data_IF_076152220698
#
_entry.id   IF_076152220698
#
_cell.length_a   1.000
_cell.length_b   1.000
_cell.length_c   1.000
_cell.angle_alpha   90.00
_cell.angle_beta   90.00
_cell.angle_gamma   90.00
#
_symmetry.space_group_name_H-M   'P 1'
#
loop_
_entity.id
_entity.type
_entity.pdbx_description
1 polymer ?
#
# COMPACT_ATOMS: atom_id res chain seq x y z
N UNK A 1 -14.18 -37.29 -52.05
CA UNK A 1 -16.21 -36.39 -51.47
C UNK A 1 -15.38 -37.18 -50.21
N UNK A 2 -15.44 -35.90 -49.26
CA UNK A 2 -15.13 -36.13 -47.65
C UNK A 2 -16.53 -35.40 -47.21
N UNK A 3 -17.20 -36.38 -46.40
CA UNK A 3 -18.51 -36.39 -46.09
C UNK A 3 -18.10 -34.97 -44.46
N UNK A 4 -18.84 -34.12 -44.90
CA UNK A 4 -18.95 -32.42 -43.62
C UNK A 4 -19.90 -33.34 -42.73
N UNK A 5 -19.31 -34.01 -41.26
CA UNK A 5 -20.41 -34.13 -40.36
C UNK A 5 -21.05 -33.05 -39.26
N UNK A 6 -21.76 -31.88 -39.77
CA UNK A 6 -22.24 -31.06 -38.96
C UNK A 6 -22.84 -31.99 -37.81
N UNK A 7 -22.67 -31.47 -36.85
CA UNK A 7 -23.05 -31.33 -35.25
C UNK A 7 -23.73 -30.22 -34.97
N UNK A 8 -25.31 -31.03 -34.94
CA UNK A 8 -25.93 -29.79 -35.05
C UNK A 8 -25.91 -29.77 -33.03
N UNK A 9 -25.94 -28.91 -32.87
CA UNK A 9 -25.77 -28.44 -31.00
C UNK A 9 -27.60 -27.88 -31.03
N UNK A 10 -27.87 -28.79 -30.54
CA UNK A 10 -29.85 -28.15 -30.05
C UNK A 10 -29.63 -27.47 -28.44
N UNK A 11 -29.65 -26.26 -28.74
CA UNK A 11 -29.59 -24.86 -27.28
C UNK A 11 -31.24 -25.43 -26.72
N UNK A 12 -31.10 -26.18 -25.57
CA UNK A 12 -32.02 -25.98 -24.72
C UNK A 12 -32.12 -24.33 -23.89
N UNK A 13 -32.95 -23.72 -24.58
CA UNK A 13 -32.79 -22.51 -23.81
C UNK A 13 -33.64 -22.80 -22.63
N UNK A 14 -32.73 -23.01 -21.58
CA UNK A 14 -33.26 -23.03 -20.16
C UNK A 14 -33.81 -21.50 -20.27
N UNK A 15 -35.56 -21.04 -19.40
CA UNK A 15 -35.56 -19.84 -18.65
C UNK A 15 -34.85 -19.20 -17.82
N UNK A 16 -33.87 -18.69 -18.04
CA UNK A 16 -32.99 -18.07 -17.12
C UNK A 16 -34.38 -17.34 -15.80
N UNK A 17 -33.67 -17.41 -14.69
CA UNK A 17 -34.43 -17.35 -13.20
C UNK A 17 -34.31 -16.06 -13.01
N UNK A 18 -35.11 -15.05 -12.28
CA UNK A 18 -34.64 -13.53 -11.74
C UNK A 18 -35.43 -13.79 -10.36
N UNK A 19 -34.02 -13.06 -10.05
CA UNK A 19 -34.73 -12.99 -8.29
C UNK A 19 -35.50 -11.75 -7.99
N UNK A 20 -36.79 -11.53 -6.99
CA UNK A 20 -37.40 -11.19 -6.55
C UNK A 20 -36.80 -9.93 -6.01
N UNK A 21 -37.47 -8.42 -6.33
CA UNK A 21 -36.68 -7.26 -5.15
C UNK A 21 -37.33 -7.22 -3.95
N UNK A 22 -36.36 -7.20 -2.80
CA UNK A 22 -36.79 -7.12 -1.65
C UNK A 22 -35.91 -5.81 -0.79
N UNK A 23 -36.74 -5.33 0.07
CA UNK A 23 -36.09 -4.73 0.87
C UNK A 23 -35.47 -4.79 2.46
N UNK A 24 -34.31 -5.09 2.61
CA UNK A 24 -33.93 -5.64 4.17
C UNK A 24 -33.30 -4.25 5.52
N UNK A 25 -33.41 -4.33 6.71
CA UNK A 25 -32.26 -3.59 7.48
C UNK A 25 -31.35 -4.53 7.77
N UNK A 26 -29.96 -4.38 7.93
CA UNK A 26 -29.09 -5.32 8.32
C UNK A 26 -28.96 -4.78 9.53
N UNK A 27 -27.27 -5.52 10.12
CA UNK A 27 -27.32 -5.64 11.36
C UNK A 27 -26.69 -4.21 12.05
N UNK A 28 -26.23 -3.93 11.18
CA UNK A 28 -25.68 -2.31 11.42
C UNK A 28 -26.34 -1.13 11.44
N UNK A 29 -27.69 -1.52 11.20
CA UNK A 29 -28.99 -0.19 10.86
C UNK A 29 -29.14 -0.02 9.23
N UNK A 30 -28.30 -0.66 8.59
CA UNK A 30 -28.42 0.23 7.45
C UNK A 30 -29.32 -0.38 6.43
N UNK A 31 -30.35 0.64 5.75
CA UNK A 31 -31.57 -0.25 4.83
C UNK A 31 -30.98 -0.59 3.55
N UNK A 32 -31.20 -1.80 3.16
CA UNK A 32 -30.45 -2.47 1.68
C UNK A 32 -32.26 -2.60 0.87
N UNK A 33 -32.19 -1.84 -0.68
CA UNK A 33 -33.17 -2.69 -1.47
C UNK A 33 -32.21 -3.36 -2.74
N UNK A 34 -32.55 -4.50 -2.71
CA UNK A 34 -31.99 -5.72 -3.94
C UNK A 34 -31.35 -5.07 -5.04
N UNK A 35 -32.45 -3.91 -5.76
CA UNK A 35 -32.49 -3.36 -6.94
C UNK A 35 -31.60 -2.09 -7.04
N UNK A 36 -32.49 -1.12 -5.84
CA UNK A 36 -31.89 0.46 -6.23
C UNK A 36 -30.27 0.57 -5.11
N UNK A 37 -30.23 -0.36 -4.32
CA UNK A 37 -29.41 0.00 -3.59
C UNK A 37 -27.78 -0.47 -4.14
N UNK A 38 -28.01 -1.63 -5.34
CA UNK A 38 -26.69 -2.77 -5.81
C UNK A 38 -27.15 -3.29 -7.24
N UNK A 39 -28.37 -3.90 -7.47
CA UNK A 39 -28.31 -4.21 -9.21
C UNK A 39 -28.35 -3.09 -9.93
N UNK A 40 -28.83 -1.80 -10.18
CA UNK A 40 -29.26 -0.94 -10.73
C UNK A 40 -27.83 -0.30 -10.35
N UNK A 41 -27.24 -0.35 -10.00
CA UNK A 41 -25.80 0.27 -9.64
C UNK A 41 -24.60 -0.33 -10.54
N UNK A 42 -25.18 -1.69 -11.08
CA UNK A 42 -24.18 -2.36 -11.49
C UNK A 42 -23.79 -3.52 -11.12
N UNK A 43 -23.97 -3.70 -9.66
CA UNK A 43 -23.35 -4.75 -8.66
C UNK A 43 -23.97 -6.01 -9.10
N UNK A 44 -23.18 -6.92 -8.84
CA UNK A 44 -23.74 -8.24 -8.02
C UNK A 44 -23.48 -8.64 -6.93
N UNK A 45 -24.89 -8.97 -6.82
CA UNK A 45 -24.65 -9.69 -4.96
C UNK A 45 -24.97 -11.10 -4.64
N UNK A 46 -24.26 -11.72 -3.64
CA UNK A 46 -24.30 -12.74 -3.35
C UNK A 46 -24.56 -12.88 -1.82
N UNK A 47 -25.42 -14.35 -1.75
CA UNK A 47 -26.66 -13.90 -0.59
C UNK A 47 -25.55 -15.86 -0.06
N UNK A 48 -25.75 -15.49 1.09
CA UNK A 48 -24.95 -16.53 2.31
C UNK A 48 -26.28 -17.13 2.67
N UNK A 49 -27.07 -18.13 2.57
CA UNK A 49 -27.97 -18.45 3.45
C UNK A 49 -27.70 -19.16 5.00
N UNK A 50 -28.02 -19.02 6.08
CA UNK A 50 -26.92 -19.21 7.32
C UNK A 50 -28.31 -19.39 8.80
N UNK A 51 -28.16 -19.81 9.72
CA UNK A 51 -28.07 -19.10 10.84
C UNK A 51 -26.81 -19.03 12.07
N UNK A 52 -27.11 -18.36 13.30
CA UNK A 52 -25.80 -17.71 13.96
C UNK A 52 -25.06 -18.94 14.10
N UNK A 53 -26.19 -20.39 14.69
CA UNK A 53 -25.20 -21.38 15.33
C UNK A 53 -25.30 -22.49 14.75
N UNK A 54 -25.16 -22.27 12.77
CA UNK A 54 -24.79 -23.24 11.99
C UNK A 54 -23.48 -23.75 12.14
N UNK A 55 -23.21 -24.96 11.97
CA UNK A 55 -21.88 -25.19 12.50
C UNK A 55 -20.89 -25.31 11.16
N UNK A 56 -21.46 -25.86 9.93
CA UNK A 56 -20.92 -25.84 8.60
C UNK A 56 -20.40 -24.43 7.98
N UNK A 57 -21.58 -23.38 8.86
CA UNK A 57 -21.43 -22.20 8.27
C UNK A 57 -20.65 -21.49 8.95
N UNK A 58 -20.45 -21.55 10.22
CA UNK A 58 -19.35 -21.15 11.40
C UNK A 58 -17.95 -21.76 10.81
N UNK A 59 -17.74 -22.61 10.34
CA UNK A 59 -16.62 -23.55 9.48
C UNK A 59 -15.79 -23.07 8.32
N UNK A 60 -16.67 -22.07 7.79
CA UNK A 60 -16.10 -21.23 6.42
C UNK A 60 -15.90 -19.72 6.95
N UNK A 61 -16.25 -19.17 7.69
CA UNK A 61 -16.28 -18.01 8.43
C UNK A 61 -14.78 -17.39 7.62
N UNK A 62 -13.92 -17.58 8.18
CA UNK A 62 -12.73 -17.10 7.92
C UNK A 62 -12.42 -17.05 6.02
N UNK A 63 -12.82 -18.08 5.24
CA UNK A 63 -12.77 -17.96 3.89
C UNK A 63 -13.71 -17.19 3.37
N UNK A 64 -14.60 -16.95 3.78
CA UNK A 64 -16.32 -16.12 3.41
C UNK A 64 -15.52 -14.56 3.83
N UNK A 65 -14.73 -14.35 4.75
CA UNK A 65 -14.36 -13.38 5.13
C UNK A 65 -13.31 -12.50 4.00
N UNK A 66 -12.24 -13.95 3.96
CA UNK A 66 -11.35 -13.58 2.64
C UNK A 66 -11.85 -13.34 1.15
N UNK A 67 -13.09 -14.03 1.14
CA UNK A 67 -13.60 -13.84 -0.31
C UNK A 67 -14.43 -12.40 -0.58
N UNK A 68 -14.97 -12.13 0.72
CA UNK A 68 -15.12 -10.71 0.71
C UNK A 68 -14.59 -9.70 0.20
N UNK A 69 -13.10 -9.34 1.24
CA UNK A 69 -12.27 -8.70 0.96
C UNK A 69 -11.57 -8.55 -1.05
N UNK A 70 -11.25 -9.71 -1.10
CA UNK A 70 -10.97 -10.17 -2.33
C UNK A 70 -11.59 -10.16 -3.50
N UNK A 71 -12.54 -9.48 -3.15
CA UNK A 71 -14.04 -8.91 -4.32
C UNK A 71 -14.23 -7.38 -4.10
N UNK A 72 -13.42 -6.99 -3.22
CA UNK A 72 -13.42 -5.16 -3.06
C UNK A 72 -14.39 -4.84 -1.71
N UNK A 73 -14.92 -5.85 -0.65
CA UNK A 73 -15.45 -5.44 0.41
C UNK A 73 -16.68 -4.42 0.29
N UNK A 74 -17.14 -4.61 -0.71
CA UNK A 74 -18.86 -3.85 -1.27
C UNK A 74 -18.31 -2.43 -1.96
N UNK A 75 -17.32 -2.09 -1.94
CA UNK A 75 -16.84 -0.88 -2.65
C UNK A 75 -16.39 -0.80 -3.86
N UNK A 76 -16.67 -2.32 -4.85
CA UNK A 76 -16.21 -2.39 -6.19
C UNK A 76 -17.66 -2.92 -6.81
N UNK A 77 -17.29 -4.49 -7.86
CA UNK A 77 -18.47 -4.75 -8.62
C UNK A 77 -19.44 -5.53 -7.55
N UNK A 78 -19.04 -5.87 -6.12
CA UNK A 78 -19.66 -7.42 -5.95
C UNK A 78 -20.06 -6.71 -4.01
N UNK A 79 -21.27 -6.98 -3.89
CA UNK A 79 -21.76 -6.78 -2.59
C UNK A 79 -21.76 -8.42 -2.22
N UNK A 80 -21.85 -8.94 -0.70
CA UNK A 80 -21.63 -10.10 -0.18
C UNK A 80 -22.78 -9.92 1.33
N UNK A 81 -23.70 -10.47 1.14
CA UNK A 81 -24.65 -10.51 2.13
C UNK A 81 -25.26 -12.11 2.88
N UNK A 82 -25.29 -11.90 4.13
CA UNK A 82 -25.93 -13.17 5.03
C UNK A 82 -26.88 -12.59 5.07
N UNK A 83 -27.89 -13.98 4.96
CA UNK A 83 -29.61 -13.79 5.69
C UNK A 83 -29.64 -14.84 6.16
N UNK A 84 -30.35 -14.79 7.80
CA UNK A 84 -30.32 -15.95 8.48
C UNK A 84 -31.81 -16.69 7.89
N UNK A 85 -31.98 -17.97 8.37
CA UNK A 85 -32.88 -18.60 7.97
C UNK A 85 -33.97 -18.50 8.83
N UNK A 86 -33.39 -18.62 10.10
CA UNK A 86 -34.24 -18.53 11.12
C UNK A 86 -34.91 -16.99 11.95
N UNK A 87 -36.13 -17.95 12.15
CA UNK A 87 -37.23 -16.70 12.69
C UNK A 87 -36.46 -16.48 14.43
N UNK A 88 -35.70 -16.99 15.08
CA UNK A 88 -35.41 -16.54 16.48
C UNK A 88 -33.87 -15.78 15.82
N UNK A 89 -33.32 -15.77 15.21
CA UNK A 89 -32.19 -14.98 14.44
C UNK A 89 -32.33 -13.25 14.71
N UNK A 90 -32.34 -12.28 15.57
CA UNK A 90 -32.21 -10.95 15.59
C UNK A 90 -30.77 -10.55 14.80
N UNK A 91 -30.89 -9.87 14.10
CA UNK A 91 -30.16 -8.49 13.89
C UNK A 91 -28.78 -8.22 14.99
N UNK A 92 -29.23 -7.87 16.59
CA UNK A 92 -28.30 -7.93 17.42
C UNK A 92 -28.02 -9.43 17.59
N UNK A 93 -28.17 -10.61 17.31
CA UNK A 93 -27.66 -11.88 17.27
C UNK A 93 -26.77 -11.73 15.89
N UNK A 94 -26.94 -11.25 14.76
CA UNK A 94 -26.24 -11.28 13.57
C UNK A 94 -25.11 -10.55 14.18
N UNK A 95 -25.40 -9.52 14.72
CA UNK A 95 -24.06 -8.41 14.80
C UNK A 95 -23.07 -9.14 15.75
N UNK A 96 -23.64 -9.37 16.65
CA UNK A 96 -22.94 -10.83 17.66
C UNK A 96 -22.14 -12.08 17.01
N UNK A 97 -22.30 -12.40 15.62
CA UNK A 97 -21.88 -13.59 15.20
C UNK A 97 -20.57 -12.87 14.46
N UNK A 98 -21.24 -11.60 13.55
CA UNK A 98 -20.22 -10.92 12.97
C UNK A 98 -18.92 -10.44 13.74
N UNK A 99 -19.35 -10.08 14.63
CA UNK A 99 -18.32 -9.66 15.87
C UNK A 99 -17.35 -10.89 15.76
N UNK A 100 -17.78 -11.75 16.83
CA UNK A 100 -17.35 -13.36 16.61
C UNK A 100 -16.82 -13.96 15.76
N UNK A 101 -16.42 -13.92 14.70
CA UNK A 101 -15.86 -14.38 13.73
C UNK A 101 -15.16 -13.31 12.56
N UNK A 102 -15.13 -12.05 13.02
CA UNK A 102 -14.65 -10.81 12.58
C UNK A 102 -15.17 -10.50 10.68
N UNK A 103 -16.65 -10.57 11.08
CA UNK A 103 -17.35 -10.71 9.29
C UNK A 103 -17.28 -9.26 9.26
N UNK A 104 -17.36 -8.38 8.20
CA UNK A 104 -17.78 -6.72 7.87
C UNK A 104 -18.65 -7.23 6.80
N UNK A 105 -19.29 -8.04 5.66
CA UNK A 105 -20.40 -7.47 5.23
C UNK A 105 -21.74 -8.12 5.39
N UNK A 106 -22.26 -7.83 4.82
CA UNK A 106 -24.17 -7.22 5.64
C UNK A 106 -24.35 -8.77 5.79
N UNK A 107 -25.30 -8.35 6.78
CA UNK A 107 -25.88 -9.53 7.93
C UNK A 107 -27.22 -9.24 8.53
N UNK A 108 -28.02 -10.09 7.62
CA UNK A 108 -29.64 -9.62 8.32
C UNK A 108 -30.18 -10.79 8.93
N UNK A 109 -30.64 -10.54 10.06
CA UNK A 109 -31.69 -10.95 11.40
C UNK A 109 -32.97 -10.64 10.60
N UNK A 110 -34.10 -12.08 11.30
CA UNK A 110 -35.58 -11.67 11.15
C UNK A 110 -35.90 -10.48 11.27
N UNK A 111 -35.54 -9.56 12.24
CA UNK A 111 -36.55 -8.42 12.65
C UNK A 111 -35.81 -7.45 11.55
N UNK A 112 -34.91 -8.09 10.88
CA UNK A 112 -34.07 -7.19 9.49
C UNK A 112 -34.51 -7.57 8.29
N UNK A 113 -35.92 -8.45 8.26
CA UNK A 113 -36.59 -8.62 7.33
C UNK A 113 -35.94 -10.21 6.29
N UNK A 114 -35.18 -10.84 6.92
CA UNK A 114 -34.57 -11.50 6.47
C UNK A 114 -35.17 -12.46 5.68
N UNK A 115 -36.73 -13.03 6.03
CA UNK A 115 -37.49 -14.22 5.90
C UNK A 115 -38.17 -13.54 4.16
N UNK A 116 -38.01 -12.64 4.02
CA UNK A 116 -38.37 -12.13 2.58
C UNK A 116 -37.20 -12.70 1.31
N UNK A 117 -36.40 -12.57 2.11
CA UNK A 117 -35.04 -12.84 1.38
C UNK A 117 -35.07 -14.49 0.98
N UNK A 118 -35.01 -14.95 2.58
CA UNK A 118 -34.68 -16.73 2.53
C UNK A 118 -36.00 -17.39 2.11
N UNK A 119 -37.61 -17.17 2.22
CA UNK A 119 -38.53 -18.08 2.12
C UNK A 119 -38.59 -18.63 1.19
N UNK A 120 -38.77 -17.48 0.02
CA UNK A 120 -39.04 -17.98 -1.31
C UNK A 120 -37.72 -18.96 -1.95
N UNK A 121 -36.58 -19.33 -1.36
CA UNK A 121 -35.62 -20.57 -1.91
C UNK A 121 -36.28 -21.40 -0.64
N UNK A 122 -36.48 -21.33 0.69
CA UNK A 122 -36.61 -22.72 1.21
C UNK A 122 -37.95 -23.28 0.82
N UNK A 123 -39.05 -22.49 -0.20
CA UNK A 123 -40.00 -22.96 -0.08
C UNK A 123 -40.24 -23.30 -1.74
N UNK A 124 -38.65 -23.75 -2.36
CA UNK A 124 -38.60 -24.17 -3.33
C UNK A 124 -39.18 -23.32 -4.84
N UNK A 125 -39.79 -21.73 -4.80
CA UNK A 125 -39.96 -21.46 -5.72
C UNK A 125 -38.78 -20.48 -6.73
N UNK A 126 -37.22 -21.24 -6.43
CA UNK A 126 -36.05 -20.81 -6.89
C UNK A 126 -35.43 -22.50 -7.03
N UNK A 127 -35.91 -23.92 -6.92
CA UNK A 127 -35.07 -24.48 -6.89
C UNK A 127 -35.08 -25.53 -6.06
N UNK A 128 -35.21 -26.54 -5.85
CA UNK A 128 -34.77 -27.42 -4.56
C UNK A 128 -34.02 -26.78 -3.71
N UNK A 129 -34.32 -26.88 -2.01
CA UNK A 129 -33.58 -26.21 -1.08
C UNK A 129 -32.80 -27.19 -0.76
N UNK A 130 -30.82 -26.76 -0.50
CA UNK A 130 -29.73 -27.58 -0.04
C UNK A 130 -29.38 -27.32 1.38
N UNK A 131 -30.45 -26.71 2.15
CA UNK A 131 -29.69 -26.67 3.26
C UNK A 131 -28.52 -25.39 3.49
N UNK A 132 -28.28 -25.19 4.85
CA UNK A 132 -27.34 -23.93 5.05
C UNK A 132 -25.64 -24.62 5.48
N UNK A 133 -24.97 -24.09 4.76
CA UNK A 133 -24.83 -22.63 4.21
C UNK A 133 -25.08 -23.33 2.53
N UNK A 134 -26.28 -22.27 1.93
CA UNK A 134 -26.26 -22.49 0.48
C UNK A 134 -25.85 -20.78 0.18
N UNK A 135 -25.67 -20.76 -1.13
CA UNK A 135 -25.33 -19.28 -1.86
C UNK A 135 -26.25 -19.22 -3.17
N UNK A 136 -26.83 -17.93 -3.50
CA UNK A 136 -27.13 -17.26 -4.32
C UNK A 136 -26.63 -16.27 -4.53
N UNK A 137 -26.00 -16.40 -6.30
CA UNK A 137 -25.33 -14.83 -7.01
C UNK A 137 -26.68 -14.83 -8.00
N UNK A 138 -26.58 -13.07 -7.75
CA UNK A 138 -27.53 -12.53 -7.80
C UNK A 138 -26.68 -11.19 -9.23
N UNK A 139 -27.05 -11.19 -10.58
CA UNK A 139 -26.50 -10.54 -11.34
C UNK A 139 -27.36 -9.32 -11.72
N UNK A 140 -26.58 -7.85 -11.84
CA UNK A 140 -27.15 -6.81 -12.26
C UNK A 140 -28.43 -6.96 -13.14
N UNK A 141 -28.20 -8.04 -14.08
CA UNK A 141 -29.56 -7.76 -14.99
C UNK A 141 -31.11 -8.20 -14.35
N UNK A 142 -30.85 -9.14 -13.02
CA UNK A 142 -31.57 -9.62 -11.80
C UNK A 142 -31.60 -11.34 -12.71
N UNK A 143 -30.91 -11.67 -13.22
CA UNK A 143 -30.86 -12.96 -13.38
C UNK A 143 -30.02 -13.51 -12.14
N UNK A 144 -30.51 -15.08 -11.71
CA UNK A 144 -30.74 -15.54 -10.60
C UNK A 144 -29.49 -17.03 -10.61
N UNK A 145 -28.50 -17.35 -10.18
CA UNK A 145 -27.80 -18.45 -9.89
C UNK A 145 -28.16 -19.08 -8.76
N UNK A 146 -29.10 -19.83 -8.86
CA UNK A 146 -28.90 -21.06 -7.55
C UNK A 146 -29.55 -22.61 -7.95
N UNK A 147 -28.78 -23.34 -6.93
CA UNK A 147 -27.81 -22.94 -5.80
C UNK A 147 -26.61 -22.75 -6.49
N UNK A 148 -25.48 -22.22 -5.85
CA UNK A 148 -24.14 -22.15 -5.74
C UNK A 148 -23.09 -22.81 -4.85
N UNK A 149 -22.61 -23.81 -5.30
CA UNK A 149 -21.73 -24.13 -4.05
C UNK A 149 -20.34 -23.11 -3.72
N UNK A 150 -19.74 -23.10 -2.41
CA UNK A 150 -18.57 -22.28 -2.03
C UNK A 150 -17.52 -22.55 -2.69
N UNK A 151 -16.95 -23.61 -3.28
CA UNK A 151 -16.12 -23.68 -4.19
C UNK A 151 -16.00 -22.97 -5.78
N UNK A 152 -17.54 -23.17 -6.40
CA UNK A 152 -18.04 -22.86 -7.45
C UNK A 152 -18.32 -20.72 -7.52
N UNK A 153 -18.35 -20.38 -5.87
CA UNK A 153 -18.48 -18.84 -6.23
C UNK A 153 -18.09 -17.96 -6.57
N UNK A 154 -16.54 -17.87 -7.43
CA UNK A 154 -15.80 -17.08 -8.28
C UNK A 154 -16.30 -17.24 -9.25
N UNK A 155 -16.27 -18.28 -9.99
CA UNK A 155 -16.83 -18.73 -11.59
C UNK A 155 -18.58 -18.13 -11.48
N UNK A 156 -19.03 -18.32 -10.40
CA UNK A 156 -20.40 -17.82 -10.37
C UNK A 156 -20.11 -16.40 -10.50
N UNK A 157 -20.17 -15.37 -9.69
CA UNK A 157 -19.28 -13.93 -9.95
C UNK A 157 -18.92 -13.48 -10.74
N UNK A 158 -17.87 -14.03 -11.75
CA UNK A 158 -17.16 -13.74 -13.20
C UNK A 158 -18.30 -13.82 -13.83
N UNK A 159 -18.77 -14.71 -14.03
CA UNK A 159 -19.80 -15.17 -15.13
C UNK A 159 -21.05 -13.75 -15.25
N UNK A 160 -21.64 -13.14 -14.03
CA UNK A 160 -22.14 -12.03 -14.13
C UNK A 160 -21.71 -11.01 -15.12
N UNK A 161 -20.03 -10.48 -15.20
CA UNK A 161 -19.54 -9.83 -15.61
C UNK A 161 -18.94 -9.22 -14.43
N UNK A 162 -19.13 -9.58 -13.58
CA UNK A 162 -18.33 -8.80 -12.43
C UNK A 162 -16.65 -9.22 -12.16
N UNK A 163 -15.85 -8.25 -12.12
CA UNK A 163 -14.65 -7.92 -11.69
C UNK A 163 -13.96 -7.67 -10.41
N UNK A 164 -13.16 -8.78 -10.32
CA UNK A 164 -12.37 -8.72 -9.25
C UNK A 164 -11.62 -6.97 -8.81
N UNK A 165 -11.64 -6.25 -7.45
CA UNK A 165 -10.78 -5.12 -8.39
C UNK A 165 -9.17 -5.74 -8.18
N UNK A 166 -8.69 -4.90 -8.91
CA UNK A 166 -7.04 -5.28 -9.44
C UNK A 166 -6.15 -5.32 -8.28
N UNK A 167 -5.16 -5.92 -7.98
CA UNK A 167 -4.19 -5.46 -7.07
C UNK A 167 -4.32 -4.04 -6.66
N UNK A 168 -4.93 -3.78 -5.34
CA UNK A 168 -5.42 -2.53 -4.78
C UNK A 168 -3.27 -1.80 -5.12
N UNK A 169 -3.24 -0.99 -5.83
CA UNK A 169 -2.39 -0.37 -5.77
C UNK A 169 -2.49 0.94 -4.80
N UNK A 170 -1.96 0.86 -3.36
CA UNK A 170 -2.06 2.06 -2.50
C UNK A 170 -1.88 3.03 -3.13
N UNK A 171 -2.54 3.89 -2.91
CA UNK A 171 -2.37 5.08 -3.34
C UNK A 171 -1.02 5.66 -3.12
N UNK A 172 -0.30 5.85 -4.57
CA UNK A 172 1.18 5.75 -4.01
C UNK A 172 1.18 7.21 -3.19
N UNK A 173 2.54 7.18 -2.47
CA UNK A 173 2.63 8.53 -1.91
C UNK A 173 4.17 9.26 -2.32
N UNK A 174 3.72 10.52 -2.32
CA UNK A 174 5.02 11.74 -2.95
C UNK A 174 5.45 12.10 -1.84
N UNK A 175 7.04 12.02 -2.28
CA UNK A 175 8.42 11.98 -1.51
C UNK A 175 8.68 13.07 -1.67
N UNK A 176 8.95 14.13 -1.06
CA UNK A 176 9.77 15.26 -0.96
C UNK A 176 11.27 15.07 -0.25
N UNK A 177 12.38 15.03 -1.06
CA UNK A 177 13.15 15.66 -0.34
C UNK A 177 14.00 16.65 -0.48
N UNK A 178 13.84 17.29 0.99
CA UNK A 178 14.52 18.76 1.37
C UNK A 178 15.70 18.61 1.80
N UNK A 179 17.11 19.28 1.59
CA UNK A 179 18.19 19.35 1.54
C UNK A 179 18.75 20.53 2.88
N UNK A 180 19.54 20.35 4.05
CA UNK A 180 19.69 21.32 5.00
C UNK A 180 20.99 21.36 4.82
N UNK A 181 21.36 22.56 3.77
CA UNK A 181 22.50 22.69 3.93
C UNK A 181 23.29 23.58 5.35
N UNK A 182 24.62 23.68 5.55
CA UNK A 182 25.07 24.36 6.95
C UNK A 182 25.91 25.33 6.01
N UNK A 183 25.33 26.48 5.57
CA UNK A 183 25.83 27.72 5.40
C UNK A 183 26.97 27.42 3.60
N UNK A 184 26.13 26.07 3.13
CA UNK A 184 27.17 25.63 1.85
C UNK A 184 25.93 25.48 0.42
N UNK A 185 26.42 26.50 -0.35
CA UNK A 185 25.79 25.90 -1.49
C UNK A 185 25.97 24.84 -2.10
N UNK A 186 25.96 24.13 -2.62
CA UNK A 186 26.21 22.67 -3.44
C UNK A 186 25.77 22.80 -4.92
N UNK A 187 26.81 22.56 -5.44
CA UNK A 187 26.62 22.49 -7.44
C UNK A 187 25.76 21.45 -7.55
N UNK A 188 25.02 21.73 -8.35
CA UNK A 188 24.05 20.80 -9.11
C UNK A 188 24.58 19.36 -8.91
N UNK A 189 25.59 19.36 -10.15
CA UNK A 189 26.34 17.82 -10.08
C UNK A 189 27.17 17.22 -8.95
N UNK A 190 27.40 17.68 -7.92
CA UNK A 190 28.26 17.64 -7.21
C UNK A 190 27.39 15.93 -6.25
N UNK A 191 25.95 16.38 -5.66
CA UNK A 191 25.26 15.22 -5.66
C UNK A 191 24.29 14.42 -6.11
N UNK A 192 24.32 13.11 -6.18
CA UNK A 192 23.10 12.29 -6.46
C UNK A 192 22.41 11.51 -5.42
N UNK A 193 21.17 11.10 -5.48
CA UNK A 193 20.16 10.57 -4.36
C UNK A 193 19.81 9.11 -5.17
N UNK A 194 19.30 8.57 -4.63
CA UNK A 194 18.80 7.34 -4.44
C UNK A 194 17.99 6.71 -3.70
N UNK A 195 16.99 6.05 -4.34
CA UNK A 195 16.08 5.14 -3.19
C UNK A 195 16.24 3.36 -3.97
N UNK A 196 16.29 2.99 -2.46
CA UNK A 196 16.92 1.38 -2.55
C UNK A 196 16.32 0.43 -1.62
N UNK A 197 16.02 -0.82 -1.21
CA UNK A 197 16.04 -1.33 -0.34
C UNK A 197 16.76 -1.30 1.11
N UNK A 198 16.70 -1.07 2.29
CA UNK A 198 17.94 -0.73 3.53
C UNK A 198 18.79 -2.13 3.35
N UNK A 199 18.81 -3.30 2.96
CA UNK A 199 19.96 -3.96 3.27
C UNK A 199 20.30 -4.68 1.91
N UNK A 200 19.88 -4.26 0.93
CA UNK A 200 20.20 -4.80 -0.64
C UNK A 200 20.90 -3.02 -1.73
N UNK A 201 21.90 -3.16 -2.50
CA UNK A 201 22.46 -2.82 -3.08
C UNK A 201 21.37 -2.67 -4.38
N UNK A 202 20.62 -3.54 -4.68
CA UNK A 202 19.53 -3.04 -6.16
C UNK A 202 18.23 -3.65 -5.40
N UNK A 203 17.14 -2.88 -6.19
CA UNK A 203 17.22 -2.00 -7.27
C UNK A 203 17.85 -0.75 -6.54
N UNK A 204 18.45 -0.26 -7.20
CA UNK A 204 19.30 1.47 -6.79
C UNK A 204 18.82 2.40 -7.62
N UNK A 205 17.26 3.31 -7.65
CA UNK A 205 17.23 4.05 -8.19
C UNK A 205 17.21 5.38 -8.02
N UNK A 206 17.54 6.38 -9.39
CA UNK A 206 18.48 7.77 -8.99
C UNK A 206 17.32 8.71 -8.74
N UNK A 207 16.80 9.35 -7.97
CA UNK A 207 16.02 10.59 -7.45
C UNK A 207 15.92 11.75 -8.31
N UNK A 208 15.93 12.27 -9.23
CA UNK A 208 16.09 13.95 -10.37
C UNK A 208 15.04 14.30 -9.67
N UNK A 209 15.53 15.62 -10.16
CA UNK A 209 14.41 16.87 -9.70
C UNK A 209 13.55 17.09 -10.63
N UNK A 210 12.48 17.31 -10.04
CA UNK A 210 11.25 17.84 -11.13
C UNK A 210 11.86 19.29 -11.79
N UNK A 211 10.49 19.28 -13.18
CA UNK A 211 10.81 20.62 -13.49
C UNK A 211 10.69 22.30 -12.86
N UNK A 212 10.34 21.77 -11.35
CA UNK A 212 10.69 23.00 -10.06
C UNK A 212 12.07 22.88 -9.61
N UNK A 213 12.36 22.25 -10.03
CA UNK A 213 14.07 22.03 -9.40
C UNK A 213 13.94 21.55 -7.99
N UNK A 214 12.94 21.00 -7.60
CA UNK A 214 12.85 20.00 -5.99
C UNK A 214 13.28 18.25 -6.53
N UNK A 215 13.90 17.55 -5.49
CA UNK A 215 13.80 16.19 -5.45
C UNK A 215 12.42 15.89 -4.71
N UNK A 216 11.78 15.53 -5.84
CA UNK A 216 10.46 14.98 -5.54
C UNK A 216 10.27 13.73 -6.58
N UNK A 217 9.81 12.55 -6.01
CA UNK A 217 8.89 11.32 -6.70
C UNK A 217 8.13 10.48 -6.33
N UNK A 218 7.45 9.50 -6.58
CA UNK A 218 6.23 9.25 -6.01
C UNK A 218 6.46 7.74 -6.20
N UNK A 219 6.15 6.75 -4.94
CA UNK A 219 6.55 5.73 -4.24
C UNK A 219 5.13 5.00 -3.86
N UNK A 220 5.02 3.38 -4.38
CA UNK A 220 5.28 3.28 -5.34
C UNK A 220 4.97 3.56 -6.66
N UNK A 221 5.79 3.40 -7.80
CA UNK A 221 5.37 3.65 -9.02
C UNK A 221 5.67 2.77 -10.17
N UNK A 222 5.57 3.19 -11.67
CA UNK A 222 6.08 2.14 -12.59
C UNK A 222 7.80 2.57 -12.28
N UNK A 223 8.12 3.80 -12.65
CA UNK A 223 9.44 3.77 -12.30
C UNK A 223 10.21 3.39 -10.95
N UNK A 224 9.38 3.27 -9.72
CA UNK A 224 9.87 3.07 -8.42
C UNK A 224 9.16 1.67 -7.98
N UNK A 225 9.60 0.80 -8.33
CA UNK A 225 8.77 -0.34 -7.67
C UNK A 225 8.66 -0.54 -6.30
N UNK A 226 7.54 -1.24 -5.71
CA UNK A 226 7.82 -1.88 -4.25
C UNK A 226 8.68 -2.19 -3.94
N UNK A 227 9.10 -1.90 -2.69
CA UNK A 227 10.39 -2.40 -1.83
C UNK A 227 10.27 -2.37 -0.46
N UNK A 228 11.29 -3.55 0.03
CA UNK A 228 11.45 -3.64 1.35
C UNK A 228 11.40 -2.95 2.16
N UNK A 229 10.91 -2.30 2.99
CA UNK A 229 11.91 -0.82 4.28
C UNK A 229 13.05 -0.21 2.85
N UNK A 230 12.58 0.67 2.11
CA UNK A 230 12.74 1.93 1.14
C UNK A 230 13.52 2.99 2.34
N UNK A 231 14.73 3.58 1.52
CA UNK A 231 15.61 4.18 2.26
C UNK A 231 16.09 5.15 1.11
N UNK A 232 16.13 6.18 0.74
CA UNK A 232 16.97 7.64 0.26
C UNK A 232 18.58 6.82 1.07
N UNK A 233 19.37 7.22 0.09
CA UNK A 233 20.71 7.32 0.16
C UNK A 233 21.45 8.59 -0.86
N UNK A 234 22.30 9.26 -0.06
CA UNK A 234 23.19 10.57 -1.18
C UNK A 234 24.44 9.81 -1.43
N UNK A 235 24.67 9.83 -2.37
CA UNK A 235 26.59 10.04 -3.26
C UNK A 235 27.02 10.87 -3.31
N UNK A 236 28.18 11.75 -2.67
CA UNK A 236 28.86 12.94 -3.34
C UNK A 236 29.65 12.56 -4.29
N UNK A 237 29.34 12.80 -5.50
CA UNK A 237 30.28 12.75 -6.50
C UNK A 237 30.91 13.98 -6.94
N UNK A 238 30.85 15.33 -6.26
CA UNK A 238 31.78 16.27 -6.93
C UNK A 238 33.16 16.84 -5.53
N UNK A 239 34.43 16.97 -6.85
CA UNK A 239 35.47 17.31 -6.19
C UNK A 239 35.56 17.71 -4.59
N UNK A 240 36.50 17.32 -3.19
CA UNK A 240 36.73 17.70 -2.16
C UNK A 240 37.29 19.46 -2.85
N UNK A 241 37.60 19.93 -3.41
CA UNK A 241 38.09 21.23 -3.61
C UNK A 241 37.77 22.38 -3.73
N UNK A 242 37.47 23.15 -3.05
CA UNK A 242 36.59 24.27 -3.19
C UNK A 242 37.00 25.55 -2.15
N UNK A 243 36.45 26.78 -2.85
CA UNK A 243 36.71 27.72 -2.02
C UNK A 243 36.02 27.65 -1.13
N UNK A 244 35.06 27.22 -0.20
CA UNK A 244 34.07 26.99 0.64
C UNK A 244 35.03 26.23 2.13
N UNK A 245 36.24 25.88 1.83
CA UNK A 245 36.96 25.02 2.69
C UNK A 245 38.35 26.12 2.67
N UNK A 246 38.44 26.68 4.33
CA UNK A 246 39.60 27.59 4.23
C UNK A 246 40.63 27.50 5.80
N UNK A 247 41.45 28.17 5.78
CA UNK A 247 42.62 28.51 6.68
C UNK A 247 41.44 29.17 7.98
N UNK A 248 40.69 29.52 8.20
CA UNK A 248 40.27 29.40 9.10
C UNK A 248 39.42 28.34 10.47
N UNK A 249 38.41 27.48 8.60
CA UNK A 249 38.45 26.09 9.74
C UNK A 249 39.65 24.94 9.88
N UNK A 250 40.65 25.47 9.31
CA UNK A 250 41.91 24.75 9.94
C UNK A 250 42.30 25.63 11.79
N UNK A 251 41.88 26.63 12.13
CA UNK A 251 42.22 27.18 13.02
C UNK A 251 40.72 27.12 14.15
N UNK A 252 39.85 26.40 14.33
CA UNK A 252 38.98 26.14 14.46
C UNK A 252 39.05 24.95 14.91
N UNK A 253 39.01 23.83 14.05
CA UNK A 253 39.65 22.33 14.33
C UNK A 253 41.31 22.62 15.43
N UNK A 254 42.07 23.64 14.60
CA UNK A 254 43.02 23.31 15.64
C UNK A 254 42.89 23.70 17.54
N UNK A 255 41.97 24.91 17.88
CA UNK A 255 41.63 25.34 19.06
C UNK A 255 40.80 24.42 19.28
N UNK A 256 39.97 23.26 19.07
CA UNK A 256 39.16 21.89 19.29
C UNK A 256 40.25 20.84 19.62
N UNK A 257 41.29 20.73 19.31
CA UNK A 257 42.15 19.55 19.13
C UNK A 257 42.85 20.14 20.98
N UNK A 258 43.09 21.54 20.90
CA UNK A 258 43.89 22.06 22.09
C UNK A 258 42.80 22.61 22.96
N UNK A 259 41.62 21.86 23.22
CA UNK A 259 41.14 21.89 24.34
C UNK A 259 40.22 23.07 24.25
N UNK A 260 40.57 24.25 23.40
CA UNK A 260 40.25 25.99 23.61
C UNK A 260 38.87 25.81 23.13
N UNK A 261 38.56 25.22 22.23
CA UNK A 261 36.92 25.54 21.75
C UNK A 261 35.75 24.23 21.64
N UNK A 262 34.66 24.32 21.42
CA UNK A 262 34.23 22.87 21.24
C UNK A 262 33.60 23.13 19.79
N UNK A 263 33.67 22.18 19.11
CA UNK A 263 32.71 21.86 17.83
C UNK A 263 31.29 21.71 17.78
N UNK A 264 30.34 22.47 18.07
CA UNK A 264 29.25 22.83 18.11
C UNK A 264 28.75 23.74 16.78
N UNK A 265 27.71 23.23 16.79
CA UNK A 265 26.43 22.19 16.60
C UNK A 265 27.34 20.55 15.97
N UNK A 266 26.93 19.71 16.19
CA UNK A 266 27.86 18.18 16.15
C UNK A 266 28.36 18.06 14.97
N UNK A 267 27.33 18.44 13.57
CA UNK A 267 27.92 18.20 12.18
C UNK A 267 29.43 19.17 11.87
N UNK A 268 29.71 20.13 12.72
CA UNK A 268 31.29 20.58 12.48
C UNK A 268 32.12 19.59 12.82
N UNK A 269 32.07 18.33 13.91
CA UNK A 269 32.66 17.23 14.04
C UNK A 269 33.44 16.67 13.06
N UNK A 270 31.82 15.80 12.48
CA UNK A 270 31.54 15.22 11.35
C UNK A 270 32.42 15.78 10.19
N UNK A 271 32.45 16.93 9.65
CA UNK A 271 33.39 18.24 8.80
C UNK A 271 34.82 18.33 8.92
N UNK A 272 35.59 17.66 9.96
CA UNK A 272 36.58 18.44 10.81
C UNK A 272 36.95 16.54 10.90
N UNK A 273 36.54 15.64 10.45
CA UNK A 273 37.47 14.38 10.34
C UNK A 273 37.46 14.14 9.07
N UNK A 274 38.27 14.24 7.94
CA UNK A 274 38.13 14.39 6.87
C UNK A 274 38.87 13.25 6.34
N UNK A 275 39.53 12.21 7.28
CA UNK A 275 40.36 10.86 7.60
C UNK A 275 39.62 9.87 7.30
N UNK A 276 38.37 10.22 8.02
CA UNK A 276 36.93 9.16 8.52
C UNK A 276 37.81 7.78 9.73
N UNK A 277 38.17 7.88 10.10
CA UNK A 277 38.90 7.70 11.24
C UNK A 277 38.35 7.78 12.60
N UNK A 278 37.37 8.40 12.75
CA UNK A 278 36.55 8.86 13.85
C UNK A 278 36.88 9.82 14.87
N UNK A 279 37.99 10.28 14.66
CA UNK A 279 39.02 11.46 15.61
C UNK A 279 39.30 12.43 14.93
N UNK A 280 39.30 13.64 15.76
CA UNK A 280 39.95 14.83 15.22
C UNK A 280 41.25 15.00 15.56
N UNK A 281 42.16 15.26 14.92
CA UNK A 281 43.83 15.14 14.89
C UNK A 281 44.39 16.15 14.07
N UNK A 282 45.91 16.26 14.10
CA UNK A 282 46.53 16.99 13.22
C UNK A 282 46.65 16.65 11.97
N UNK A 283 46.28 15.41 11.68
CA UNK A 283 46.17 14.33 10.57
C UNK A 283 45.73 14.94 9.90
N UNK A 284 43.84 15.40 10.69
CA UNK A 284 42.88 16.30 9.77
C UNK A 284 43.34 17.68 9.11
N UNK A 285 44.28 18.36 9.87
CA UNK A 285 44.51 19.61 9.58
C UNK A 285 45.19 19.52 8.67
N UNK A 286 46.29 18.67 8.49
CA UNK A 286 47.34 18.35 7.33
C UNK A 286 46.61 18.23 5.92
N UNK A 287 45.74 17.40 6.40
CA UNK A 287 44.77 16.77 4.56
C UNK A 287 43.86 18.22 4.25
N UNK A 288 43.46 19.06 5.43
CA UNK A 288 42.72 19.92 5.28
C UNK A 288 43.55 21.11 4.49
N UNK A 289 44.88 21.36 4.76
CA UNK A 289 46.06 22.13 4.13
C UNK A 289 46.44 21.96 2.64
N UNK A 290 46.62 20.69 2.63
CA UNK A 290 46.67 19.92 1.07
C UNK A 290 45.98 20.34 0.65
N UNK A 291 44.28 20.26 0.74
CA UNK A 291 43.44 20.52 -0.29
C UNK A 291 43.40 22.26 -0.60
N UNK A 292 43.57 23.26 0.48
CA UNK A 292 43.09 24.05 0.21
C UNK A 292 44.48 24.73 -0.27
N UNK A 293 45.81 24.49 -0.16
CA UNK A 293 46.38 24.40 -1.53
C UNK A 293 46.78 23.86 -2.82
N UNK A 294 45.50 23.37 -3.32
CA UNK A 294 45.10 22.73 -4.44
C UNK A 294 46.22 21.58 -4.61
N UNK A 295 46.80 21.25 -3.48
CA UNK A 295 47.92 19.91 -3.59
C UNK A 295 46.82 18.45 -3.77
N UNK A 296 45.39 18.54 -3.18
CA UNK A 296 44.98 17.01 -3.13
C UNK A 296 43.22 17.32 -4.22
N UNK A 297 42.47 16.77 -4.63
CA UNK A 297 41.20 17.23 -4.92
C UNK A 297 40.41 16.08 -4.63
N UNK A 298 40.71 15.05 -4.21
CA UNK A 298 40.05 13.83 -2.81
C UNK A 298 40.48 13.81 -1.61
N UNK A 299 39.83 13.13 -0.66
CA UNK A 299 40.28 13.36 1.01
C UNK A 299 40.67 11.75 1.18
N UNK A 300 41.68 11.08 2.07
CA UNK A 300 41.85 10.18 2.22
C UNK A 300 40.75 9.37 2.53
N UNK A 301 41.77 7.96 2.47
CA UNK A 301 40.18 6.67 3.03
C UNK A 301 38.88 6.69 2.14
N UNK A 302 38.83 7.63 0.87
CA UNK A 302 37.65 7.25 0.69
C UNK A 302 36.70 7.97 0.73
N UNK A 303 36.85 9.05 1.68
CA UNK A 303 36.32 10.16 2.50
C UNK A 303 35.47 11.13 1.44
N UNK A 304 34.06 10.99 1.27
CA UNK A 304 33.72 11.87 0.61
C UNK A 304 33.42 13.37 0.25
N UNK A 305 33.45 13.96 -0.34
CA UNK A 305 33.43 15.49 -0.30
C UNK A 305 32.40 16.18 0.19
N UNK A 306 31.36 15.73 0.45
CA UNK A 306 29.82 15.89 1.41
C UNK A 306 29.10 14.83 2.34
N UNK A 307 28.82 14.72 3.43
CA UNK A 307 28.48 13.69 3.71
C UNK A 307 26.83 13.99 4.09
N UNK A 308 25.94 12.99 4.08
CA UNK A 308 24.19 13.12 4.60
C UNK A 308 24.87 12.59 6.25
N UNK A 309 23.96 13.53 6.72
CA UNK A 309 23.86 13.19 8.17
C UNK A 309 22.10 13.17 8.92
N UNK A 310 21.41 11.65 8.73
CA UNK A 310 21.89 10.50 9.31
C UNK A 310 22.08 10.40 7.65
N UNK A 311 23.51 9.19 7.47
CA UNK A 311 23.61 8.40 5.98
C UNK A 311 22.44 8.19 5.66
N UNK A 312 21.65 7.48 5.63
CA UNK A 312 20.09 7.06 5.24
C UNK A 312 19.31 7.57 5.39
N UNK A 313 18.26 7.76 5.36
CA UNK A 313 16.76 8.07 5.58
C UNK A 313 15.71 7.34 5.35
N UNK A 314 14.77 6.75 6.08
CA UNK A 314 13.81 5.85 5.58
C UNK A 314 12.78 6.92 4.82
N UNK A 315 12.38 6.32 4.01
CA UNK A 315 10.71 6.17 3.27
C UNK A 315 10.00 5.82 4.03
N UNK A 316 8.71 6.81 4.91
CA UNK A 316 8.00 6.67 5.26
C UNK A 316 6.94 5.78 4.05
N UNK A 317 6.10 5.25 3.77
CA UNK A 317 4.54 5.26 3.21
C UNK A 317 3.33 5.98 3.91
N UNK A 318 3.10 6.64 3.20
CA UNK A 318 1.59 7.62 3.35
C UNK A 318 0.84 7.89 2.57
N UNK A 319 -0.47 6.81 2.05
CA UNK A 319 -0.97 6.29 0.99
C UNK A 319 -1.69 7.79 0.62
N UNK A 320 -1.83 8.36 -0.58
CA UNK A 320 -2.05 9.75 -0.37
C UNK A 320 -1.65 10.80 -0.20
N UNK A 321 -0.87 10.91 0.53
CA UNK A 321 0.06 11.99 0.77
C UNK A 321 0.80 12.32 0.60
N UNK A 322 1.61 14.02 0.96
CA UNK A 322 2.77 13.78 0.18
C UNK A 322 3.93 13.56 2.15
N UNK A 323 4.72 12.61 1.57
CA UNK A 323 5.73 13.02 2.79
C UNK A 323 7.08 13.72 2.57
N UNK A 324 7.62 14.37 4.00
CA UNK A 324 8.86 15.29 3.80
C UNK A 324 9.95 14.33 4.46
N UNK A 325 10.85 14.41 3.66
CA UNK A 325 12.00 13.77 4.40
C UNK A 325 13.22 15.02 4.60
N UNK A 326 14.26 14.94 5.30
CA UNK A 326 14.67 16.02 5.83
C UNK A 326 16.39 15.58 5.43
N UNK A 327 17.33 16.07 4.76
CA UNK A 327 18.56 15.87 4.64
C UNK A 327 19.83 16.71 5.15
N UNK A 328 20.80 16.55 6.36
CA UNK A 328 21.23 17.27 6.72
C UNK A 328 22.73 17.00 5.92
N UNK A 329 23.21 18.04 4.84
CA UNK A 329 24.25 17.61 4.52
C UNK A 329 25.50 18.90 4.48
N UNK A 330 26.88 18.12 4.71
CA UNK A 330 27.52 18.36 5.45
C UNK A 330 28.81 18.46 4.57
N UNK A 331 29.43 19.49 4.15
CA UNK A 331 31.01 19.27 3.68
C UNK A 331 31.98 19.60 4.44
N UNK A 332 32.73 18.36 4.05
CA UNK A 332 34.12 18.08 4.54
C UNK A 332 34.99 19.03 4.47
N UNK A 333 34.95 19.68 5.91
CA UNK A 333 36.62 20.27 6.12
C UNK A 333 36.15 21.38 6.20
N UNK A 334 35.02 21.90 6.19
CA UNK A 334 33.95 23.30 6.50
C UNK A 334 33.70 23.54 7.68
N UNK A 335 34.21 24.12 8.96
CA UNK A 335 33.45 23.82 10.34
C UNK A 335 33.56 25.44 10.59
N UNK A 336 32.92 26.50 9.67
CA UNK A 336 32.97 27.97 10.16
C UNK A 336 31.13 28.19 9.51
#
# INVERSE_FOLDING_TARGET
MLSALMMCFSLWNYAQMTMHNFTVTDSDGQIHNLYTSHLDQGKTVVIKFFFTTCPPCIAITPQWQSKYVAWGSGDYDVEFMEASILTSDSNAKVTTFKNTYNLTMVGIGNDGNASDVTFPFMNGNYGSWWGTPSFAVISPDRTLNYPVFFAELDAAIAATGAEMPGPQVPDPTTVQLFLQTYNVDIPTNHLKFFVKPKNTATPKIEITKNGSGNYEFIYPSEEIPEMVEPEIIMESVGPAYTSKVSAADIVTIQKHILGLETLNPPYKQVASDVTNDGKITAFDLVNIRKLILGLITEFPNGTPSYRSIPSTQNVIEDPGHTVIVNMSIVKMGNVN
#
